data_IF_319639320360
#
_entry.id   IF_319639320360
#
_cell.length_a   1.000
_cell.length_b   1.000
_cell.length_c   1.000
_cell.angle_alpha   90.00
_cell.angle_beta   90.00
_cell.angle_gamma   90.00
#
_symmetry.space_group_name_H-M   'P 1'
#
loop_
_entity.id
_entity.type
_entity.pdbx_description
1 polymer ?
#
# COMPACT_ATOMS: atom_id res chain seq x y z
N UNK A 1 -4.02 -8.33 3.25
CA UNK A 1 -5.20 -9.44 3.46
C UNK A 1 -4.45 -11.32 3.98
N UNK A 2 -4.55 -11.09 4.70
CA UNK A 2 -4.13 -13.13 5.59
C UNK A 2 -5.27 -14.38 5.07
N UNK A 3 -4.46 -15.07 4.41
CA UNK A 3 -5.68 -16.06 4.47
C UNK A 3 -5.27 -17.56 4.57
N UNK A 4 -5.72 -18.30 5.05
CA UNK A 4 -5.51 -19.34 5.57
C UNK A 4 -6.94 -20.42 5.98
N UNK A 5 -6.76 -21.19 4.55
CA UNK A 5 -8.17 -21.82 4.34
C UNK A 5 -9.61 -21.02 4.14
N UNK A 6 -10.79 -21.29 5.24
CA UNK A 6 -11.40 -20.53 5.02
C UNK A 6 -11.71 -19.08 5.86
N UNK A 7 -10.04 -18.93 6.66
CA UNK A 7 -10.11 -18.09 7.63
C UNK A 7 -9.36 -16.66 6.66
N UNK A 8 -10.14 -15.37 7.12
CA UNK A 8 -9.69 -14.60 6.49
C UNK A 8 -9.21 -13.28 7.24
N UNK A 9 -7.95 -12.72 7.54
CA UNK A 9 -7.96 -11.42 8.21
C UNK A 9 -7.57 -10.38 7.21
N UNK A 10 -7.87 -8.75 7.50
CA UNK A 10 -8.06 -8.00 6.88
C UNK A 10 -7.22 -6.93 7.96
N UNK A 11 -6.54 -5.99 7.55
CA UNK A 11 -6.53 -4.62 8.15
C UNK A 11 -6.27 -3.49 7.19
N UNK A 12 -6.79 -2.16 7.67
CA UNK A 12 -7.03 -1.30 6.64
C UNK A 12 -6.07 -0.26 7.13
N UNK A 13 -5.44 0.09 6.46
CA UNK A 13 -4.13 0.88 6.76
C UNK A 13 -4.96 2.34 7.04
N UNK A 14 -4.28 3.49 7.53
CA UNK A 14 -4.66 4.63 8.11
C UNK A 14 -5.01 5.95 6.74
N UNK A 15 -6.24 6.26 6.64
CA UNK A 15 -6.34 7.47 5.42
C UNK A 15 -5.34 7.94 4.67
N UNK A 16 -4.00 8.39 5.85
CA UNK A 16 -2.88 9.30 4.66
C UNK A 16 -2.65 8.32 3.42
N UNK A 17 -2.42 7.04 3.42
CA UNK A 17 -2.14 6.30 2.62
C UNK A 17 -2.96 6.03 1.30
N UNK A 18 -4.19 6.48 1.43
CA UNK A 18 -5.54 6.70 0.08
C UNK A 18 -5.14 7.87 -0.42
N UNK A 19 -4.75 9.20 0.56
CA UNK A 19 -4.13 10.45 0.01
C UNK A 19 -3.30 10.31 -0.68
N UNK A 20 -2.58 9.91 -0.07
CA UNK A 20 -1.22 9.78 -0.96
C UNK A 20 -1.21 9.12 -2.37
N UNK A 21 -1.74 7.99 -2.20
CA UNK A 21 -2.03 7.24 -4.18
C UNK A 21 -2.89 8.15 -4.82
N UNK A 22 -3.87 8.95 -4.11
CA UNK A 22 -4.58 9.64 -5.00
C UNK A 22 -3.69 11.06 -5.60
N UNK A 23 -3.38 11.56 -4.44
CA UNK A 23 -2.15 12.66 -4.94
C UNK A 23 -1.27 12.36 -6.22
N UNK A 24 -0.72 11.02 -6.23
CA UNK A 24 0.79 10.70 -7.01
C UNK A 24 0.01 10.65 -8.41
N UNK A 25 -1.16 9.86 -8.20
CA UNK A 25 -2.33 9.26 -9.74
C UNK A 25 -2.27 10.54 -10.54
N UNK A 26 -2.94 11.47 -9.65
CA UNK A 26 -3.39 12.86 -10.17
C UNK A 26 -2.07 14.07 -10.77
N UNK A 27 -0.88 13.44 -9.85
CA UNK A 27 0.39 14.45 -10.45
C UNK A 27 0.66 13.34 -11.76
N UNK A 28 0.56 12.03 -11.54
CA UNK A 28 1.28 11.41 -12.61
C UNK A 28 -0.22 11.63 -13.87
N UNK A 29 -1.07 12.53 -13.98
CA UNK A 29 -2.04 12.63 -15.16
C UNK A 29 -2.63 11.45 -15.10
N UNK A 30 -3.26 10.70 -14.43
CA UNK A 30 -4.03 9.24 -14.17
C UNK A 30 -4.88 9.36 -13.74
N UNK A 31 -6.11 10.21 -14.34
CA UNK A 31 -6.96 10.68 -13.44
C UNK A 31 -8.58 9.90 -14.04
N UNK A 32 -8.47 9.14 -15.00
CA UNK A 32 -9.48 7.99 -15.19
C UNK A 32 -9.12 6.58 -14.35
N UNK A 33 -10.63 6.23 -14.59
CA UNK A 33 -10.54 4.61 -13.60
C UNK A 33 -9.93 3.83 -13.89
N UNK A 34 -9.31 3.64 -15.33
CA UNK A 34 -8.55 2.61 -15.83
C UNK A 34 -7.40 2.80 -15.47
N UNK A 35 -6.55 4.32 -15.78
CA UNK A 35 -5.03 4.72 -15.64
C UNK A 35 -4.78 4.61 -14.42
N UNK A 36 -6.01 4.68 -13.38
CA UNK A 36 -5.82 5.07 -11.87
C UNK A 36 -5.25 3.06 -11.47
N UNK A 37 -5.98 2.31 -12.28
CA UNK A 37 -5.94 0.95 -11.74
C UNK A 37 -4.27 0.27 -12.59
N UNK A 38 -4.19 0.87 -13.75
CA UNK A 38 -3.17 0.28 -14.36
C UNK A 38 -1.13 -0.16 -13.76
N UNK A 39 -1.32 0.83 -12.48
CA UNK A 39 -0.19 1.01 -12.07
C UNK A 39 -0.31 -0.18 -11.14
N UNK A 40 -1.68 -0.38 -10.08
CA UNK A 40 -1.88 -1.10 -9.46
C UNK A 40 -0.89 -3.11 -9.25
N UNK A 41 -0.50 -3.40 -8.63
CA UNK A 41 0.19 -4.65 -8.37
C UNK A 41 -0.51 -5.70 -7.17
N UNK A 42 -0.83 -6.68 -7.40
CA UNK A 42 -0.68 -7.53 -6.25
C UNK A 42 0.71 -8.38 -5.65
N UNK A 43 1.09 -8.16 -4.58
CA UNK A 43 1.81 -9.21 -4.23
C UNK A 43 1.47 -10.08 -3.05
N UNK A 44 1.90 -11.84 -3.48
CA UNK A 44 1.24 -12.29 -2.51
C UNK A 44 2.64 -13.30 -1.84
N UNK A 45 2.40 -13.23 -0.29
CA UNK A 45 3.40 -14.19 -0.11
C UNK A 45 2.95 -15.08 0.84
N UNK A 46 3.92 -16.11 1.05
CA UNK A 46 3.50 -17.20 2.06
C UNK A 46 3.90 -16.73 3.34
N UNK A 47 3.20 -16.58 4.52
CA UNK A 47 3.02 -16.83 5.29
C UNK A 47 3.04 -17.37 6.83
N UNK A 48 3.54 -17.85 8.27
CA UNK A 48 2.92 -18.94 9.09
C UNK A 48 2.48 -18.42 10.25
N UNK A 49 1.48 -18.81 11.02
CA UNK A 49 1.31 -18.07 12.62
C UNK A 49 -0.45 -17.81 12.24
N UNK A 50 -0.91 -17.18 13.18
CA UNK A 50 -2.23 -16.42 13.62
C UNK A 50 -2.52 -15.55 11.85
N UNK A 51 -3.75 -15.64 10.92
CA UNK A 51 -4.07 -14.63 10.55
C UNK A 51 -4.31 -12.86 11.20
N UNK A 52 -4.79 -13.15 11.79
CA UNK A 52 -5.36 -11.67 12.33
C UNK A 52 -3.96 -10.73 13.01
N UNK A 53 -3.15 -11.94 13.37
CA UNK A 53 -1.71 -10.80 13.83
C UNK A 53 -0.92 -11.07 13.26
N UNK A 54 -0.50 -11.33 12.21
CA UNK A 54 0.12 -11.20 11.16
C UNK A 54 -0.71 -9.96 10.04
N UNK A 55 -1.70 -10.00 10.21
CA UNK A 55 -2.61 -8.53 9.52
C UNK A 55 -2.22 -7.53 10.27
N UNK A 56 -2.48 -7.71 11.75
CA UNK A 56 -1.98 -6.78 12.51
C UNK A 56 -0.59 -5.93 12.45
N UNK A 57 0.72 -6.97 12.63
CA UNK A 57 1.71 -6.05 12.09
C UNK A 57 2.25 -5.92 11.31
N UNK A 58 1.50 -6.26 10.27
CA UNK A 58 2.22 -6.10 8.62
C UNK A 58 1.66 -4.85 8.28
N UNK A 59 0.46 -4.24 8.79
CA UNK A 59 -0.40 -3.09 8.77
C UNK A 59 0.68 -2.06 9.49
N UNK A 60 0.94 -2.56 11.12
CA UNK A 60 1.80 -2.00 11.76
C UNK A 60 3.34 -1.77 11.16
N UNK A 61 4.13 -2.29 10.60
CA UNK A 61 5.21 -1.66 9.49
C UNK A 61 4.82 -1.18 8.47
N UNK A 62 3.95 -1.50 7.84
CA UNK A 62 3.88 -0.26 6.80
C UNK A 62 3.45 0.74 7.13
N UNK A 63 2.64 1.22 8.47
CA UNK A 63 2.74 2.41 8.62
C UNK A 63 3.86 3.36 9.20
N UNK A 64 5.00 1.93 10.36
CA UNK A 64 5.82 2.73 10.61
C UNK A 64 6.79 3.12 9.54
N UNK A 65 7.25 1.98 8.17
CA UNK A 65 7.89 2.42 6.90
C UNK A 65 7.54 3.22 6.08
N UNK A 66 6.34 3.60 6.07
CA UNK A 66 5.86 4.93 5.22
C UNK A 66 5.06 5.65 6.26
N UNK A 67 6.03 6.65 6.56
CA UNK A 67 6.16 8.23 7.41
C UNK A 67 5.72 9.01 6.38
N UNK A 68 4.83 10.31 6.96
CA UNK A 68 4.26 10.96 6.18
C UNK A 68 5.37 11.78 5.60
N UNK A 69 7.06 11.80 5.44
CA UNK A 69 7.58 12.27 5.08
C UNK A 69 8.17 11.37 3.49
N UNK A 70 8.18 10.07 3.81
CA UNK A 70 8.17 9.13 2.75
C UNK A 70 7.04 9.06 1.32
N UNK A 71 5.92 9.61 2.54
CA UNK A 71 4.73 9.33 1.45
C UNK A 71 4.73 11.24 0.51
N UNK A 72 5.13 11.80 1.19
CA UNK A 72 5.23 12.90 0.45
C UNK A 72 6.14 13.14 -0.85
N UNK A 73 7.59 12.12 -0.22
CA UNK A 73 8.44 12.22 -1.40
C UNK A 73 8.07 11.69 -2.58
N UNK A 74 7.18 10.45 -2.20
CA UNK A 74 6.43 9.15 -3.12
C UNK A 74 5.68 10.30 -3.79
N UNK A 75 4.35 10.96 -3.68
CA UNK A 75 3.79 11.65 -4.16
C UNK A 75 4.15 12.73 -4.87
N UNK A 76 5.53 13.28 -4.52
CA UNK A 76 6.32 14.43 -5.46
C UNK A 76 6.76 13.55 -6.52
N UNK A 77 7.29 11.98 -6.33
CA UNK A 77 7.46 11.60 -7.43
C UNK A 77 6.72 10.13 -8.10
N UNK A 78 5.08 10.53 -7.80
CA UNK A 78 4.15 10.57 -8.49
C UNK A 78 4.41 8.90 -8.29
N UNK A 79 3.96 8.53 -6.98
CA UNK A 79 4.50 7.23 -6.48
C UNK A 79 5.62 6.00 -6.88
N UNK A 80 6.33 6.34 -7.41
CA UNK A 80 7.74 5.92 -7.45
C UNK A 80 8.53 6.48 -6.55
N UNK A 81 9.53 5.36 -6.07
CA UNK A 81 10.04 5.03 -4.96
C UNK A 81 11.64 4.66 -5.65
N UNK A 82 12.51 6.14 -5.70
CA UNK A 82 13.61 6.70 -6.00
C UNK A 82 15.03 6.03 -5.74
N UNK A 83 14.33 4.60 -5.06
CA UNK A 83 15.28 3.77 -4.37
C UNK A 83 15.75 2.66 -4.94
N UNK A 84 15.25 2.03 -6.27
CA UNK A 84 15.38 1.42 -7.16
C UNK A 84 15.96 1.37 -7.90
N UNK A 85 18.00 0.78 -8.07
CA UNK A 85 18.61 0.66 -9.05
C UNK A 85 19.21 -0.69 -9.09
#
# INVERSE_FOLDING_TARGET
VVKQGRTSAKKQLTKRFMVAIDRAAMRAGRQGSEEYLEDWRRQIETCQGDPQTIANTTAEELESSFSDEVLKILVKNKGLNTTET
#
